data_IF_982114180640
#
_entry.id   IF_982114180640
#
_cell.length_a   1.000
_cell.length_b   1.000
_cell.length_c   1.000
_cell.angle_alpha   90.00
_cell.angle_beta   90.00
_cell.angle_gamma   90.00
#
_symmetry.space_group_name_H-M   'P 1'
#
loop_
_entity.id
_entity.type
_entity.pdbx_description
1 polymer ?
#
# COMPACT_ATOMS: atom_id res chain seq x y z
N UNK A 1 14.62 -0.96 13.62
CA UNK A 1 14.09 -1.74 13.28
C UNK A 1 14.24 -1.23 11.46
N UNK A 2 14.40 -2.72 10.83
CA UNK A 2 14.64 -2.51 9.37
C UNK A 2 13.67 -2.09 9.12
N UNK A 3 13.28 -0.48 8.34
CA UNK A 3 11.60 -0.39 7.58
C UNK A 3 11.30 -1.93 6.69
N UNK A 4 9.68 -2.38 6.30
CA UNK A 4 9.19 -2.88 5.94
C UNK A 4 9.07 -2.80 4.35
N UNK A 5 8.89 -3.50 3.49
CA UNK A 5 8.28 -3.47 2.00
C UNK A 5 6.92 -3.41 1.89
N UNK A 6 6.15 -3.01 1.56
CA UNK A 6 4.78 -3.04 2.04
C UNK A 6 4.10 -3.26 0.46
N UNK A 7 4.02 -4.51 0.60
CA UNK A 7 2.94 -4.53 -0.99
C UNK A 7 1.77 -3.93 -1.28
N UNK A 8 1.23 -3.31 -2.16
CA UNK A 8 -0.42 -2.52 -2.15
C UNK A 8 -0.55 -2.60 -3.13
N UNK A 9 -1.85 -2.22 -3.73
CA UNK A 9 -2.84 -2.15 -4.24
C UNK A 9 -2.99 -0.75 -4.66
N UNK A 10 -3.14 -0.18 -5.68
CA UNK A 10 -3.87 0.80 -6.37
C UNK A 10 -5.01 0.54 -7.26
N UNK A 11 -6.15 0.89 -6.70
CA UNK A 11 -7.30 0.70 -7.47
C UNK A 11 -7.33 2.03 -8.39
N UNK A 12 -7.29 2.03 -10.14
CA UNK A 12 -7.04 2.96 -10.74
C UNK A 12 -8.50 2.79 -11.81
N UNK A 13 -8.31 3.56 -12.75
CA UNK A 13 -9.63 3.89 -13.79
C UNK A 13 -8.75 2.93 -15.03
N UNK A 14 -7.24 2.62 -15.30
CA UNK A 14 -7.27 1.67 -15.42
C UNK A 14 -7.47 -0.08 -15.25
N UNK A 15 -8.23 -0.01 -13.95
CA UNK A 15 -7.88 -1.26 -13.64
C UNK A 15 -7.03 -1.15 -12.26
N UNK A 16 -6.96 -2.38 -11.33
CA UNK A 16 -6.00 -2.71 -10.29
C UNK A 16 -4.50 -2.71 -10.59
N UNK A 17 -3.80 -1.88 -9.91
CA UNK A 17 -2.09 -2.54 -10.07
C UNK A 17 -1.66 -2.92 -8.62
N UNK A 18 -0.54 -3.75 -8.93
CA UNK A 18 -0.16 -4.21 -7.78
C UNK A 18 1.61 -3.63 -7.72
N UNK A 19 1.95 -3.49 -6.81
CA UNK A 19 3.43 -2.67 -6.46
C UNK A 19 3.79 -2.81 -5.59
N UNK A 20 5.26 -2.19 -5.12
CA UNK A 20 5.72 -2.44 -3.64
C UNK A 20 6.04 -0.84 -3.17
N UNK A 21 5.98 -0.71 -1.86
CA UNK A 21 5.68 0.41 -1.42
C UNK A 21 6.84 0.78 -0.20
N UNK A 22 7.99 1.20 0.09
CA UNK A 22 8.59 1.59 1.21
C UNK A 22 7.91 3.09 1.84
N UNK A 23 7.57 2.34 3.17
CA UNK A 23 7.64 3.79 4.21
C UNK A 23 8.38 4.40 4.71
N UNK A 24 8.01 5.73 5.34
CA UNK A 24 9.33 6.36 5.38
C UNK A 24 10.79 5.61 6.37
N UNK A 25 11.41 5.55 5.97
CA UNK A 25 12.43 5.02 6.93
C UNK A 25 13.63 5.93 7.31
N UNK A 26 14.80 5.16 8.03
CA UNK A 26 16.37 6.13 8.13
C UNK A 26 17.22 5.32 7.22
N UNK A 27 17.90 6.00 7.23
CA UNK A 27 19.46 5.32 6.82
C UNK A 27 20.23 6.06 6.26
N UNK A 28 21.87 5.75 7.40
CA UNK A 28 22.90 6.72 7.06
C UNK A 28 22.71 8.00 7.95
N UNK A 29 21.40 8.63 8.43
CA UNK A 29 20.51 9.99 9.23
C UNK A 29 19.65 10.73 8.25
N UNK A 30 19.58 10.15 6.82
CA UNK A 30 18.95 10.41 5.91
C UNK A 30 17.19 9.95 5.82
N UNK A 31 16.16 10.19 5.66
CA UNK A 31 14.91 10.13 5.86
C UNK A 31 14.45 9.74 3.97
N UNK A 32 14.04 8.82 3.92
CA UNK A 32 13.76 7.91 2.39
C UNK A 32 12.62 7.50 2.29
N UNK A 33 11.82 7.39 1.47
CA UNK A 33 10.75 7.03 1.08
C UNK A 33 10.90 6.63 0.11
N UNK A 34 10.07 5.37 -0.97
CA UNK A 34 9.83 4.88 -2.40
C UNK A 34 8.78 3.79 -2.38
N UNK A 35 9.19 3.76 -4.14
CA UNK A 35 7.87 2.41 -4.09
C UNK A 35 9.27 2.01 -5.24
N UNK A 36 8.13 0.40 -5.89
CA UNK A 36 9.27 0.01 -6.92
C UNK A 36 8.95 0.08 -7.92
N UNK A 37 9.84 0.60 -9.11
CA UNK A 37 10.06 1.96 -9.57
C UNK A 37 11.87 1.91 -10.26
N UNK A 38 12.01 2.69 -11.66
CA UNK A 38 13.28 3.37 -11.88
C UNK A 38 12.92 4.70 -11.96
N UNK A 39 13.76 5.27 -11.71
CA UNK A 39 13.66 7.19 -12.73
C UNK A 39 12.46 7.47 -12.17
N UNK A 40 11.38 7.96 -13.13
CA UNK A 40 10.37 8.44 -12.98
C UNK A 40 9.13 7.59 -13.28
N UNK A 41 9.72 5.99 -13.32
CA UNK A 41 8.64 5.24 -13.76
C UNK A 41 8.33 4.29 -12.54
N UNK A 42 6.92 4.42 -12.49
CA UNK A 42 6.25 3.42 -10.93
C UNK A 42 6.04 2.01 -11.82
N UNK A 43 6.79 1.32 -11.01
CA UNK A 43 6.60 -0.05 -11.45
C UNK A 43 5.05 -0.78 -11.02
N UNK A 44 4.41 -1.13 -11.87
CA UNK A 44 3.71 -1.55 -11.30
C UNK A 44 2.07 -2.57 -12.06
N UNK A 45 1.62 -3.96 -11.94
CA UNK A 45 1.66 -5.22 -12.20
C UNK A 45 0.18 -5.22 -12.34
N UNK A 46 -0.44 -6.03 -13.52
CA UNK A 46 -1.79 -6.18 -13.27
C UNK A 46 -2.14 -7.47 -12.66
N UNK A 47 -1.30 -8.23 -12.15
CA UNK A 47 -1.88 -9.28 -11.16
C UNK A 47 -0.45 -9.43 -10.14
N UNK A 48 -0.73 -9.80 -8.83
CA UNK A 48 0.06 -10.02 -8.22
C UNK A 48 1.61 -11.41 -8.33
N UNK A 49 0.59 -12.58 -9.72
CA UNK A 49 2.12 -13.21 -9.72
C UNK A 49 3.05 -12.65 -10.71
N UNK A 50 2.98 -11.51 -11.15
CA UNK A 50 3.74 -10.90 -12.32
C UNK A 50 4.46 -10.10 -11.21
N UNK A 51 3.61 -9.18 -10.34
CA UNK A 51 4.97 -8.68 -8.86
C UNK A 51 5.56 -9.59 -8.29
N UNK A 52 5.68 -11.19 -8.63
CA UNK A 52 6.21 -11.82 -7.24
C UNK A 52 7.66 -12.28 -8.51
N UNK A 53 7.08 -12.47 -9.66
CA UNK A 53 7.66 -12.53 -10.76
C UNK A 53 9.33 -11.63 -11.06
N UNK A 54 8.49 -10.19 -10.87
CA UNK A 54 9.27 -9.55 -11.31
C UNK A 54 10.55 -9.45 -10.13
N UNK A 55 9.81 -9.03 -8.52
CA UNK A 55 10.69 -8.85 -7.62
C UNK A 55 11.64 -9.90 -7.25
N UNK A 56 11.58 -11.17 -7.86
CA UNK A 56 12.30 -12.41 -8.27
C UNK A 56 12.90 -12.53 -9.03
N UNK A 57 13.28 -11.83 -10.19
CA UNK A 57 13.96 -11.82 -11.35
C UNK A 57 14.83 -10.33 -11.64
N UNK A 58 14.18 -8.96 -10.99
CA UNK A 58 14.76 -7.82 -11.13
C UNK A 58 15.54 -7.13 -10.46
N UNK A 59 16.71 -6.66 -10.89
CA UNK A 59 17.62 -6.05 -10.25
C UNK A 59 18.24 -5.08 -10.31
N UNK A 60 17.32 -4.15 -11.40
CA UNK A 60 17.73 -2.67 -11.56
C UNK A 60 16.02 -1.57 -11.85
N UNK A 61 16.19 -1.75 -10.05
CA UNK A 61 14.44 -0.69 -9.75
C UNK A 61 15.63 -0.11 -8.58
N UNK A 62 14.27 1.22 -8.03
CA UNK A 62 15.12 1.81 -6.94
C UNK A 62 15.25 0.87 -5.46
N UNK A 63 14.39 0.28 -5.60
CA UNK A 63 13.72 -0.74 -4.09
C UNK A 63 15.41 -1.89 -3.80
N UNK A 64 16.25 -1.68 -5.00
CA UNK A 64 17.52 -3.45 -4.97
C UNK A 64 17.98 -2.80 -3.63
N UNK A 65 18.78 -1.77 -3.21
CA UNK A 65 19.47 -1.34 -2.28
C UNK A 65 18.80 -1.90 -0.88
N UNK A 66 17.51 -1.36 -0.98
CA UNK A 66 16.42 -1.36 0.66
C UNK A 66 17.11 -3.02 1.25
N UNK A 67 17.08 -2.34 2.66
CA UNK A 67 17.74 -3.87 3.45
C UNK A 67 16.48 -4.80 3.78
N UNK A 68 15.32 -4.68 3.04
CA UNK A 68 14.45 -5.84 3.14
C UNK A 68 14.43 -6.44 1.69
N UNK A 69 15.07 -5.48 0.87
CA UNK A 69 15.14 -6.45 -0.41
C UNK A 69 14.79 -7.72 -0.66
N UNK A 70 16.44 -8.04 -0.38
CA UNK A 70 16.47 -9.56 -0.15
C UNK A 70 15.68 -10.53 0.55
N UNK A 71 14.86 -10.48 1.59
CA UNK A 71 13.85 -11.19 2.02
C UNK A 71 12.58 -11.00 1.60
N UNK A 72 12.71 -10.07 0.87
CA UNK A 72 11.29 -9.97 0.14
C UNK A 72 11.25 -11.15 -1.59
N UNK A 73 12.20 -10.41 -2.00
CA UNK A 73 13.14 -11.77 -2.81
C UNK A 73 12.37 -13.42 -2.78
N UNK A 74 13.06 -14.12 -1.48
CA UNK A 74 12.83 -15.32 -1.24
C UNK A 74 11.50 -15.53 -0.62
N UNK A 75 10.64 -14.09 -0.52
CA UNK A 75 9.36 -14.85 0.34
C UNK A 75 8.38 -15.66 -0.24
N UNK A 76 7.53 -15.92 0.41
CA UNK A 76 6.10 -16.69 -0.13
C UNK A 76 5.55 -15.77 -0.97
N UNK A 77 4.98 -15.86 -2.04
CA UNK A 77 4.32 -15.28 -2.90
C UNK A 77 2.78 -14.61 -2.22
N UNK A 78 2.56 -15.29 -1.41
CA UNK A 78 0.92 -14.11 -0.49
C UNK A 78 1.88 -13.33 -0.12
N UNK A 79 3.29 -13.10 0.82
CA UNK A 79 3.74 -12.11 1.09
C UNK A 79 3.70 -10.81 0.69
N UNK A 80 3.48 -11.08 -0.89
CA UNK A 80 3.73 -9.63 -1.79
C UNK A 80 1.92 -9.53 -2.38
N UNK A 81 0.96 -10.65 -2.01
CA UNK A 81 -0.25 -10.25 -1.80
C UNK A 81 -1.07 -9.06 -0.65
N UNK A 82 -1.33 -8.16 -1.11
CA UNK A 82 -1.75 -6.82 -0.66
C UNK A 82 -2.47 -7.30 0.78
N UNK A 83 -2.14 -6.91 1.67
CA UNK A 83 -3.33 -7.27 3.03
C UNK A 83 -4.59 -6.12 2.88
N UNK A 84 -5.30 -5.80 3.48
CA UNK A 84 -6.74 -5.03 3.28
C UNK A 84 -6.45 -3.07 3.24
N UNK A 85 -4.90 -3.47 4.73
CA UNK A 85 -4.58 -2.10 4.89
C UNK A 85 -3.77 -1.34 3.76
N UNK A 86 -3.00 -2.23 2.69
CA UNK A 86 -1.82 -2.45 1.71
C UNK A 86 -3.56 -1.95 0.62
N UNK A 87 -4.08 -1.54 0.65
CA UNK A 87 -5.17 -1.63 -0.39
C UNK A 87 -5.87 -0.28 -0.90
N UNK A 88 -5.61 0.60 -1.55
CA UNK A 88 -6.10 1.92 -1.91
C UNK A 88 -6.92 1.96 -3.05
N UNK A 89 -8.02 2.95 -2.72
CA UNK A 89 -8.98 3.05 -3.36
C UNK A 89 -9.49 4.29 -4.22
N UNK A 90 -8.24 4.46 -5.33
CA UNK A 90 -8.39 5.94 -5.16
C UNK A 90 -9.28 6.25 -6.37
N UNK A 91 -9.98 5.72 -7.09
CA UNK A 91 -11.48 5.67 -8.14
C UNK A 91 -12.48 5.76 -7.27
N UNK A 92 -12.49 5.23 -6.31
CA UNK A 92 -13.80 5.55 -4.99
C UNK A 92 -13.82 7.33 -4.13
N UNK A 93 -12.77 8.01 -4.09
CA UNK A 93 -12.77 8.99 -3.52
C UNK A 93 -13.70 9.68 -4.01
N UNK A 94 -13.98 10.01 -5.14
CA UNK A 94 -14.84 11.34 -5.48
C UNK A 94 -16.21 10.55 -5.29
N UNK A 95 -16.96 9.03 -4.80
CA UNK A 95 -18.28 8.68 -4.73
C UNK A 95 -18.08 8.72 -3.18
N UNK A 96 -17.04 8.11 -2.45
CA UNK A 96 -16.60 8.20 -1.13
C UNK A 96 -17.15 9.64 -0.62
N UNK A 97 -16.41 10.95 -1.00
CA UNK A 97 -16.90 12.32 0.02
C UNK A 97 -17.99 12.83 -0.97
N UNK A 98 -19.01 12.24 -1.96
CA UNK A 98 -20.55 12.50 -2.40
C UNK A 98 -21.49 12.08 -1.23
N UNK A 99 -21.20 11.18 -0.55
CA UNK A 99 -21.45 10.69 0.36
C UNK A 99 -21.78 11.08 1.46
N UNK A 100 -22.83 11.05 2.92
CA UNK A 100 -22.39 11.46 4.20
C UNK A 100 -20.84 10.91 4.55
N UNK A 101 -20.23 11.77 5.92
CA UNK A 101 -19.39 10.95 6.15
C UNK A 101 -19.70 10.35 7.52
N UNK A 102 -19.05 8.98 7.20
CA UNK A 102 -18.98 7.75 8.06
C UNK A 102 -17.17 7.84 8.84
N UNK A 103 -16.88 7.09 9.59
CA UNK A 103 -15.89 6.82 9.86
C UNK A 103 -15.01 5.92 8.97
N UNK A 104 -15.53 5.11 8.24
CA UNK A 104 -15.30 4.01 7.22
C UNK A 104 -14.71 5.07 5.96
N UNK A 105 -15.76 6.02 5.61
CA UNK A 105 -15.53 6.83 4.24
C UNK A 105 -14.27 7.67 4.89
N UNK A 106 -14.16 8.27 5.77
CA UNK A 106 -12.95 9.35 5.79
C UNK A 106 -11.62 8.42 6.14
N UNK A 107 -11.80 7.45 6.91
CA UNK A 107 -10.34 6.68 7.22
C UNK A 107 -9.77 6.07 5.72
N UNK A 108 -10.51 6.13 4.53
CA UNK A 108 -10.92 5.06 2.95
C UNK A 108 -9.83 6.67 2.59
N UNK A 109 -11.03 7.64 2.56
CA UNK A 109 -10.48 9.35 1.93
C UNK A 109 -9.06 9.31 2.37
N UNK A 110 -8.94 8.95 3.60
CA UNK A 110 -7.41 9.66 4.40
C UNK A 110 -6.59 8.83 3.54
N UNK A 111 -6.43 7.33 3.39
CA UNK A 111 -5.59 6.66 3.04
C UNK A 111 -5.37 7.01 1.63
N UNK A 112 -6.30 6.89 1.11
CA UNK A 112 -5.75 7.17 -0.33
C UNK A 112 -5.34 8.66 -0.70
N UNK A 113 -5.69 9.45 -0.25
CA UNK A 113 -5.30 10.96 0.13
C UNK A 113 -3.92 10.54 0.33
N UNK A 114 -3.44 10.16 1.43
CA UNK A 114 -2.02 9.97 2.03
C UNK A 114 -1.03 9.23 0.94
N UNK A 115 -1.47 7.91 0.25
CA UNK A 115 -0.94 7.25 -0.54
C UNK A 115 -0.72 7.76 -2.10
N UNK A 116 -1.57 8.61 -2.50
CA UNK A 116 -1.55 9.38 -3.13
C UNK A 116 -0.31 10.70 -3.29
N UNK A 117 -0.79 11.73 -1.62
CA UNK A 117 0.54 12.28 -1.87
C UNK A 117 1.74 11.81 -2.01
N UNK A 118 1.92 10.46 -1.18
CA UNK A 118 3.48 9.95 -1.05
C UNK A 118 3.58 9.90 -2.26
N UNK A 119 3.09 8.98 -3.81
CA UNK A 119 3.05 8.81 -4.88
C UNK A 119 3.96 10.12 -5.33
N UNK A 120 3.08 11.10 -5.33
CA UNK A 120 3.23 12.95 -6.00
C UNK A 120 4.47 13.40 -5.21
N UNK A 121 4.94 12.65 -4.23
CA UNK A 121 6.15 13.54 -3.77
C UNK A 121 7.19 12.59 -3.70
N UNK A 122 7.17 11.42 -4.55
CA UNK A 122 8.34 10.19 -4.46
C UNK A 122 8.52 10.16 -6.16
N UNK A 123 7.71 10.23 -6.84
CA UNK A 123 7.64 10.40 -8.42
C UNK A 123 7.77 11.69 -9.33
N UNK A 124 8.06 12.69 -8.10
CA UNK A 124 8.13 14.28 -8.37
C UNK A 124 6.95 14.50 -9.24
N UNK A 125 5.34 14.24 -9.07
CA UNK A 125 4.53 14.36 -9.81
C UNK A 125 3.89 16.11 -9.64
N UNK A 126 3.80 17.07 -10.64
CA UNK A 126 4.01 18.42 -9.96
C UNK A 126 2.51 18.66 -10.32
N UNK A 127 1.38 17.75 -11.14
CA UNK A 127 0.18 18.05 -10.67
C UNK A 127 -0.73 17.36 -9.50
N UNK A 128 0.13 16.46 -9.11
CA UNK A 128 -0.08 16.11 -7.45
C UNK A 128 0.39 17.20 -6.44
N UNK A 129 1.31 17.39 -6.47
CA UNK A 129 2.08 18.31 -5.27
C UNK A 129 1.28 19.63 -5.80
N UNK A 130 0.50 20.11 -6.59
CA UNK A 130 0.29 21.41 -7.13
C UNK A 130 -1.33 21.10 -6.03
N UNK A 131 -2.27 19.77 -6.36
CA UNK A 131 -3.41 19.86 -5.87
C UNK A 131 -3.06 19.57 -4.66
N UNK A 132 -1.86 19.11 -3.79
CA UNK A 132 -1.96 18.99 -2.15
C UNK A 132 -2.09 20.43 -1.93
N UNK A 133 -0.84 21.06 -2.23
CA UNK A 133 -0.14 22.26 -1.75
C UNK A 133 -1.18 23.46 -2.11
N UNK A 134 -2.19 23.70 -3.13
CA UNK A 134 -3.39 24.33 -3.25
C UNK A 134 -4.45 24.12 -2.23
N UNK A 135 -4.51 23.11 -1.45
CA UNK A 135 -5.54 22.53 -0.93
C UNK A 135 -5.43 21.75 0.24
N UNK A 136 -4.98 22.28 1.14
CA UNK A 136 -4.52 22.28 2.77
C UNK A 136 -5.93 21.45 3.70
N UNK A 137 -7.04 22.00 3.20
CA UNK A 137 -8.28 21.85 4.08
C UNK A 137 -8.11 20.36 3.78
N UNK A 138 -7.16 19.57 2.91
CA UNK A 138 -7.54 17.88 2.53
C UNK A 138 -6.90 16.90 3.64
N UNK A 139 -5.79 18.38 4.70
CA UNK A 139 -5.09 17.58 5.52
C UNK A 139 -6.03 16.90 6.74
N UNK A 140 -7.51 17.98 6.63
CA UNK A 140 -8.07 17.57 7.83
C UNK A 140 -8.70 16.30 7.91
N UNK A 141 -8.80 15.40 6.76
CA UNK A 141 -9.34 13.68 6.97
C UNK A 141 -8.63 13.04 7.39
N UNK A 142 -6.98 13.56 7.98
CA UNK A 142 -6.29 12.38 8.84
C UNK A 142 -6.82 12.61 10.16
N UNK A 143 -7.91 13.89 10.63
CA UNK A 143 -7.75 13.84 12.12
C UNK A 143 -9.34 13.12 12.31
N UNK A 144 -9.77 12.08 11.33
CA UNK A 144 -10.84 11.11 11.60
C UNK A 144 -12.03 12.16 11.51
N UNK A 145 -13.10 11.12 11.98
CA UNK A 145 -14.56 11.28 12.01
C UNK A 145 -14.82 12.43 12.38
N UNK A 146 -14.02 12.71 13.84
CA UNK A 146 -14.76 13.76 14.77
C UNK A 146 -14.34 15.28 13.91
N UNK A 147 -13.33 15.38 13.04
CA UNK A 147 -13.93 16.76 12.36
C UNK A 147 -15.11 16.98 11.17
N UNK A 148 -16.35 15.92 11.02
CA UNK A 148 -16.51 16.06 10.01
C UNK A 148 -18.33 15.76 10.81
N UNK A 149 -18.28 15.79 12.06
CA UNK A 149 -19.99 15.92 13.22
C UNK A 149 -20.59 17.21 13.54
N UNK A 150 -21.62 16.67 13.14
CA UNK A 150 -22.63 18.16 13.34
C UNK A 150 -22.27 19.09 11.94
N UNK A 151 -23.12 20.26 12.51
CA UNK A 151 -23.51 20.93 11.38
C UNK A 151 -22.01 21.60 10.51
N UNK A 152 -20.73 22.06 11.35
CA UNK A 152 -19.64 22.54 11.11
C UNK A 152 -19.00 21.60 10.22
N UNK A 153 -19.03 20.42 10.89
CA UNK A 153 -18.12 19.34 10.28
C UNK A 153 -18.95 18.84 9.25
N UNK A 154 -20.02 18.47 8.54
CA UNK A 154 -20.77 18.47 7.04
C UNK A 154 -20.56 19.40 6.67
N UNK A 155 -20.37 20.76 6.67
CA UNK A 155 -19.73 21.91 5.64
C UNK A 155 -18.36 21.70 5.67
N UNK A 156 -17.91 21.00 6.36
CA UNK A 156 -16.49 20.96 5.82
C UNK A 156 -16.61 19.56 5.09
N UNK A 157 -16.65 18.91 5.21
CA UNK A 157 -16.96 17.57 4.08
C UNK A 157 -17.18 17.77 2.84
N UNK A 158 -18.45 18.82 2.85
CA UNK A 158 -18.53 19.15 1.57
C UNK A 158 -17.56 19.55 0.64
N UNK A 159 -16.86 21.55 1.42
CA UNK A 159 -15.55 21.52 1.19
C UNK A 159 -15.06 20.34 0.78
N UNK A 160 -14.62 19.42 0.95
CA UNK A 160 -13.41 18.66 0.55
C UNK A 160 -13.88 17.84 -1.07
N UNK A 161 -15.45 17.73 -0.59
CA UNK A 161 -15.96 17.22 -2.25
C UNK A 161 -16.00 18.33 -3.13
N UNK A 162 -15.91 19.22 -3.05
CA UNK A 162 -15.52 20.29 -3.62
C UNK A 162 -14.13 20.29 -4.39
N UNK A 163 -13.60 20.19 -3.67
CA UNK A 163 -12.01 20.43 -3.78
C UNK A 163 -11.59 18.84 -5.03
N UNK A 164 -12.01 17.81 -4.38
CA UNK A 164 -12.07 16.49 -4.76
C UNK A 164 -12.57 16.75 -6.48
N UNK A 165 -13.70 17.03 -6.51
CA UNK A 165 -14.56 16.97 -7.58
C UNK A 165 -14.03 18.06 -8.91
N UNK A 166 -12.97 18.53 -8.22
CA UNK A 166 -11.95 20.02 -9.41
C UNK A 166 -11.04 19.23 -9.78
N UNK A 167 -10.74 18.47 -9.14
CA UNK A 167 -8.71 18.27 -9.42
C UNK A 167 -7.98 16.78 -8.91
N UNK A 168 -9.62 15.87 -8.69
CA UNK A 168 -8.84 14.44 -8.80
C UNK A 168 -8.68 13.38 -9.57
N UNK A 169 -9.29 13.77 -10.71
CA UNK A 169 -9.14 13.36 -12.23
C UNK A 169 -7.66 13.21 -12.64
N UNK A 170 -7.06 14.85 -12.58
CA UNK A 170 -5.77 15.31 -12.89
C UNK A 170 -4.64 14.50 -12.08
N UNK A 171 -4.69 14.34 -10.75
CA UNK A 171 -4.18 13.76 -9.85
C UNK A 171 -4.27 11.82 -10.17
N UNK A 172 -5.26 11.12 -10.79
CA UNK A 172 -5.02 9.97 -11.00
C UNK A 172 -4.57 9.82 -12.23
N UNK A 173 -4.79 11.18 -13.61
CA UNK A 173 -4.30 10.96 -14.67
C UNK A 173 -2.81 11.28 -14.40
N UNK A 174 -2.10 12.12 -13.86
CA UNK A 174 -0.60 12.07 -13.04
C UNK A 174 -0.31 10.98 -12.79
N UNK A 175 -0.63 9.98 -11.83
CA UNK A 175 -0.18 9.03 -11.69
C UNK A 175 -0.17 7.75 -12.66
N UNK A 176 -1.92 7.47 -12.97
CA UNK A 176 -1.61 6.57 -14.65
C UNK A 176 -0.60 6.61 -15.57
N UNK A 177 -0.24 8.18 -15.50
CA UNK A 177 1.06 8.19 -16.67
C UNK A 177 2.46 7.75 -16.31
N UNK A 178 2.55 7.64 -15.04
CA UNK A 178 4.00 7.25 -14.92
C UNK A 178 4.07 5.44 -14.51
N UNK A 179 3.09 4.81 -14.73
CA UNK A 179 3.24 3.34 -14.62
C UNK A 179 3.92 2.94 -15.69
N UNK A 180 4.30 2.08 -15.45
CA UNK A 180 5.23 1.44 -16.27
C UNK A 180 4.95 -0.50 -15.49
N UNK A 181 4.80 -1.01 -16.82
CA UNK A 181 4.88 -2.99 -16.38
C UNK A 181 5.38 -3.32 -16.90
N UNK A 182 6.52 -3.72 -16.25
CA UNK A 182 8.04 -4.69 -17.27
C UNK A 182 7.43 -5.77 -17.69
N UNK A 183 8.40 -6.32 -18.57
CA UNK A 183 7.56 -7.71 -18.74
C UNK A 183 7.88 -8.79 -18.03
N UNK A 184 7.78 -9.70 -17.72
CA UNK A 184 7.93 -10.65 -16.37
C UNK A 184 7.94 -11.76 -17.62
N UNK A 185 9.09 -12.92 -17.15
CA UNK A 185 8.88 -14.36 -17.85
C UNK A 185 7.57 -14.94 -17.21
N UNK A 186 6.51 -15.51 -17.96
CA UNK A 186 5.50 -15.63 -18.02
C UNK A 186 5.77 -17.23 -17.49
N UNK A 187 6.90 -18.06 -17.42
CA UNK A 187 6.51 -18.96 -16.30
C UNK A 187 7.08 -18.77 -15.07
N UNK A 188 7.97 -17.33 -14.43
CA UNK A 188 8.00 -17.19 -13.30
C UNK A 188 6.85 -17.06 -12.33
N UNK A 189 5.92 -16.35 -13.55
CA UNK A 189 4.48 -15.97 -13.02
C UNK A 189 3.94 -16.87 -13.05
N UNK A 190 3.38 -18.11 -13.65
CA UNK A 190 3.00 -19.27 -13.58
C UNK A 190 3.26 -20.05 -12.18
N UNK A 191 4.07 -19.97 -12.49
CA UNK A 191 5.02 -20.40 -10.83
C UNK A 191 4.48 -19.54 -9.65
N UNK A 192 4.53 -18.51 -9.56
CA UNK A 192 3.87 -17.37 -8.64
C UNK A 192 2.87 -17.84 -8.67
N UNK A 193 1.73 -17.99 -9.71
CA UNK A 193 0.26 -18.22 -9.03
C UNK A 193 -0.02 -19.74 -8.59
N UNK A 194 0.75 -20.89 -9.25
CA UNK A 194 0.37 -21.73 -8.90
C UNK A 194 0.95 -22.02 -6.90
N UNK A 195 1.70 -21.12 -6.75
CA UNK A 195 2.41 -20.72 -5.22
C UNK A 195 1.10 -20.02 -4.60
N UNK A 196 0.75 -18.87 -5.06
CA UNK A 196 -0.33 -18.25 -4.48
C UNK A 196 -1.69 -19.31 -4.27
N UNK A 197 -2.02 -20.46 -4.86
CA UNK A 197 -2.96 -20.88 -4.77
C UNK A 197 -2.92 -22.12 -3.94
N UNK A 198 -1.76 -22.76 -3.25
CA UNK A 198 -1.47 -23.91 -2.93
C UNK A 198 -2.12 -23.45 -1.43
N UNK A 199 -2.78 -24.00 -0.21
CA UNK A 199 -4.09 -23.78 0.77
C UNK A 199 -2.55 -23.87 1.95
N UNK A 200 -2.51 -22.16 2.15
CA UNK A 200 -1.63 -22.17 3.54
C UNK A 200 -1.24 -23.12 4.21
N UNK A 201 -0.12 -23.99 4.25
CA UNK A 201 -0.42 -24.70 6.05
C UNK A 201 -0.55 -24.36 6.75
N UNK A 202 -1.35 -24.78 7.67
CA UNK A 202 -1.65 -24.15 8.77
C UNK A 202 -0.29 -24.21 9.90
N UNK A 203 0.20 -22.98 10.21
CA UNK A 203 1.06 -23.36 11.04
C UNK A 203 0.26 -23.46 12.46
N UNK A 204 0.68 -25.46 12.54
CA UNK A 204 0.56 -25.60 13.55
C UNK A 204 1.28 -25.20 14.78
N UNK A 205 0.35 -24.18 15.65
CA UNK A 205 0.48 -23.61 16.47
C UNK A 205 0.58 -24.60 17.90
N UNK A 206 1.44 -25.89 17.79
CA UNK A 206 0.86 -26.73 19.15
C UNK A 206 1.89 -25.96 20.45
N UNK A 207 0.94 -25.89 21.62
CA UNK A 207 1.03 -25.32 22.89
C UNK A 207 1.75 -26.34 23.37
N UNK A 208 3.16 -26.84 23.26
CA UNK A 208 3.90 -28.08 23.89
C UNK A 208 3.72 -27.90 25.78
N UNK A 209 2.26 -27.68 26.32
CA UNK A 209 2.32 -27.11 27.45
C UNK A 209 2.76 -28.72 28.05
N UNK A 210 4.18 -28.51 28.68
CA UNK A 210 4.68 -29.53 29.38
C UNK A 210 4.12 -29.68 31.13
N UNK A 211 2.86 -30.14 31.31
CA UNK A 211 2.32 -30.16 32.29
C UNK A 211 3.59 -30.93 33.12
N UNK A 212 4.12 -30.31 34.35
CA UNK A 212 4.73 -31.03 35.12
C UNK A 212 4.02 -31.45 36.44
N UNK A 213 3.27 -32.63 36.15
CA UNK A 213 2.22 -33.26 37.31
C UNK A 213 3.69 -33.92 37.93
N UNK A 214 4.03 -33.31 39.87
CA UNK A 214 4.24 -34.56 40.70
C UNK A 214 3.78 -35.86 40.55
N UNK A 215 4.80 -36.23 41.13
CA UNK A 215 4.59 -37.77 42.10
C UNK A 215 5.27 -38.16 42.60
N UNK A 216 5.38 -38.05 44.30
CA UNK A 216 6.06 -38.40 45.20
C UNK A 216 5.92 -40.10 45.32
N UNK A 217 6.91 -40.75 45.79
CA UNK A 217 7.32 -41.66 46.71
C UNK A 217 8.63 -41.79 47.49
N UNK A 218 8.64 -42.19 48.60
CA UNK A 218 9.42 -43.18 49.79
C UNK A 218 9.71 -44.51 49.51
N UNK A 219 10.80 -44.27 49.65
CA UNK A 219 11.74 -45.85 50.57
C UNK A 219 13.07 -45.89 50.00
N UNK A 220 14.31 -45.82 51.14
CA UNK A 220 14.41 -46.80 52.39
C UNK A 220 15.54 -46.17 53.25
#
# INVERSE_FOLDING_TARGET
>A
MAADLVPIRLSLSIGDRYTVWAPRWRDAGDEWEAFLGKDEDLFAFESVADLVAFVRSDTDNDLVDHPAWKDLTSAHARALDPAEDGRFDLVAVEELVAEKPTEASVAAVASALAIASSLGSVCELPAVSKFFNGNPSLGTVTGGIENFTGRAGHKRWNLIAEIIGRGWDDVLTAIEGIITGPEVAAALSAEAAEELAEEPEEESDTPESTESTETTETTE
#
